data_IF_395495430724
#
_entry.id   IF_395495430724
#
_cell.length_a   1.000
_cell.length_b   1.000
_cell.length_c   1.000
_cell.angle_alpha   90.00
_cell.angle_beta   90.00
_cell.angle_gamma   90.00
#
_symmetry.space_group_name_H-M   'P 1'
#
loop_
_entity.id
_entity.type
_entity.pdbx_description
1 polymer ?
#
# COMPACT_ATOMS: atom_id res chain seq x y z
N UNK A 1 46.02 -30.25 44.25
CA UNK A 1 46.01 -30.38 42.84
C UNK A 1 45.09 -30.26 41.88
N UNK A 2 45.12 -29.21 41.17
CA UNK A 2 44.00 -28.35 40.92
C UNK A 2 43.05 -29.15 39.25
N UNK A 3 41.47 -29.35 39.14
CA UNK A 3 40.95 -29.69 38.22
C UNK A 3 40.05 -29.09 38.15
N UNK A 4 39.89 -27.98 37.78
CA UNK A 4 38.67 -27.33 37.36
C UNK A 4 38.03 -27.60 35.55
N UNK A 5 36.85 -28.28 35.86
CA UNK A 5 36.31 -28.20 34.11
C UNK A 5 35.37 -27.74 33.97
N UNK A 6 35.65 -26.32 33.04
CA UNK A 6 35.11 -25.68 31.80
C UNK A 6 34.24 -25.88 30.92
N UNK A 7 32.99 -26.15 31.58
CA UNK A 7 32.12 -26.24 30.55
C UNK A 7 31.77 -25.20 29.82
N UNK A 8 32.33 -25.24 28.42
CA UNK A 8 31.79 -24.13 27.36
C UNK A 8 31.29 -24.42 26.86
N UNK A 9 29.40 -23.83 27.26
CA UNK A 9 28.19 -23.82 26.16
C UNK A 9 28.91 -22.85 24.90
N UNK A 10 29.16 -23.59 23.66
CA UNK A 10 29.06 -23.28 22.43
C UNK A 10 27.69 -23.01 21.92
N UNK A 11 27.04 -21.58 21.90
CA UNK A 11 26.01 -21.10 21.50
C UNK A 11 26.28 -20.72 19.67
N UNK A 12 26.58 -22.20 18.77
CA UNK A 12 26.06 -21.80 17.44
C UNK A 12 25.07 -21.54 17.08
N UNK A 13 25.08 -20.05 16.67
CA UNK A 13 23.91 -19.49 16.03
C UNK A 13 24.37 -20.70 14.39
N UNK A 14 23.10 -21.20 13.90
CA UNK A 14 22.95 -21.73 13.16
C UNK A 14 22.51 -21.22 11.97
N UNK A 15 23.14 -20.15 11.39
CA UNK A 15 23.29 -19.53 9.95
C UNK A 15 22.75 -20.72 9.06
N UNK A 16 21.35 -20.57 8.81
CA UNK A 16 21.30 -21.58 7.39
C UNK A 16 21.07 -21.17 6.16
N UNK A 17 22.15 -20.82 5.57
CA UNK A 17 22.47 -20.55 4.20
C UNK A 17 21.67 -21.39 3.35
N UNK A 18 20.58 -21.34 2.53
CA UNK A 18 19.99 -22.16 1.76
C UNK A 18 21.04 -21.46 0.57
N UNK A 19 21.50 -22.62 0.11
CA UNK A 19 22.13 -23.47 -1.23
C UNK A 19 20.69 -22.74 -2.00
N UNK A 20 21.63 -21.56 -2.65
CA UNK A 20 20.64 -21.34 -4.04
C UNK A 20 21.70 -22.13 -5.23
N UNK A 21 20.89 -23.36 -5.93
CA UNK A 21 21.07 -23.77 -6.89
C UNK A 21 20.95 -23.16 -7.88
N UNK A 22 22.24 -22.41 -8.35
CA UNK A 22 21.96 -21.28 -9.31
C UNK A 22 22.54 -22.94 -11.06
N UNK A 23 21.73 -23.19 -10.84
CA UNK A 23 21.77 -24.22 -12.40
C UNK A 23 21.79 -23.23 -13.51
N UNK A 24 22.60 -23.10 -14.36
CA UNK A 24 22.53 -22.20 -15.67
C UNK A 24 21.28 -23.07 -16.39
N UNK A 25 19.83 -23.20 -16.24
CA UNK A 25 18.69 -23.87 -17.05
C UNK A 25 19.56 -23.84 -18.67
N UNK A 26 19.95 -25.08 -19.21
CA UNK A 26 20.20 -24.86 -20.50
C UNK A 26 18.81 -24.57 -21.63
N UNK A 27 19.04 -23.82 -22.18
CA UNK A 27 17.53 -22.96 -23.24
C UNK A 27 16.85 -23.80 -23.97
N UNK A 28 17.08 -25.35 -24.23
CA UNK A 28 16.60 -26.04 -24.80
C UNK A 28 15.95 -27.45 -24.91
N UNK A 29 15.59 -27.73 -23.00
CA UNK A 29 14.78 -28.92 -23.15
C UNK A 29 13.31 -28.82 -22.73
N UNK A 30 12.52 -28.04 -23.17
CA UNK A 30 11.43 -28.02 -22.34
C UNK A 30 10.47 -28.18 -23.90
N UNK A 31 10.61 -28.69 -24.96
CA UNK A 31 9.82 -29.07 -25.80
C UNK A 31 8.90 -30.71 -25.76
N UNK A 32 9.79 -31.02 -24.82
CA UNK A 32 8.93 -32.63 -25.01
C UNK A 32 8.65 -33.39 -23.47
N UNK A 33 7.96 -32.33 -22.71
CA UNK A 33 7.14 -33.19 -21.78
C UNK A 33 5.84 -32.38 -21.47
N UNK A 34 4.91 -32.87 -22.96
CA UNK A 34 3.83 -32.38 -22.33
C UNK A 34 2.79 -33.56 -22.88
N UNK A 35 1.94 -33.98 -22.23
CA UNK A 35 0.91 -35.48 -21.82
C UNK A 35 1.60 -36.00 -20.74
N UNK A 36 0.70 -35.65 -19.43
CA UNK A 36 -0.64 -35.64 -19.59
C UNK A 36 -1.21 -34.71 -17.97
N UNK A 37 -1.39 -33.78 -18.61
CA UNK A 37 -2.31 -32.88 -17.11
C UNK A 37 -3.86 -32.63 -17.84
N UNK A 38 -4.66 -33.41 -18.05
CA UNK A 38 -5.80 -33.25 -18.63
C UNK A 38 -6.79 -32.56 -17.37
N UNK A 39 -7.71 -31.56 -17.39
CA UNK A 39 -8.52 -31.28 -16.99
C UNK A 39 -8.80 -30.29 -15.77
N UNK A 40 -7.86 -29.24 -15.69
CA UNK A 40 -8.01 -27.88 -15.36
C UNK A 40 -8.01 -26.99 -16.50
N UNK A 41 -8.99 -26.65 -17.44
CA UNK A 41 -9.11 -25.37 -18.53
C UNK A 41 -8.99 -24.15 -17.34
N UNK A 42 -7.99 -23.75 -16.30
CA UNK A 42 -7.43 -22.65 -16.12
C UNK A 42 -8.13 -21.88 -17.54
N UNK A 43 -9.20 -21.07 -17.53
CA UNK A 43 -9.67 -20.30 -18.50
C UNK A 43 -8.54 -18.76 -18.19
N UNK A 44 -8.07 -19.02 -19.58
CA UNK A 44 -6.86 -18.12 -20.15
C UNK A 44 -7.18 -16.82 -19.46
N UNK A 45 -6.62 -15.94 -18.26
CA UNK A 45 -7.42 -14.83 -17.80
C UNK A 45 -7.00 -14.06 -19.08
N UNK A 46 -7.79 -13.63 -19.76
CA UNK A 46 -7.45 -12.34 -21.12
C UNK A 46 -6.37 -11.30 -19.93
N UNK A 47 -5.69 -11.41 -20.83
CA UNK A 47 -4.45 -10.17 -20.29
C UNK A 47 -5.45 -8.86 -20.44
N UNK A 48 -5.07 -7.82 -19.45
CA UNK A 48 -5.64 -6.30 -19.74
C UNK A 48 -5.73 -5.75 -21.22
N UNK A 49 -6.73 -5.21 -21.90
CA UNK A 49 -6.62 -4.38 -22.93
C UNK A 49 -5.92 -2.89 -22.54
N UNK A 50 -5.16 -2.53 -24.06
CA UNK A 50 -4.50 -1.39 -24.19
C UNK A 50 -5.77 -0.21 -23.26
N UNK A 51 -6.83 -0.04 -23.79
CA UNK A 51 -7.34 0.81 -24.07
C UNK A 51 -7.95 0.88 -21.84
N UNK A 52 -8.27 -0.65 -21.66
CA UNK A 52 -8.96 -0.21 -20.19
C UNK A 52 -7.43 0.24 -19.39
N UNK A 53 -6.59 -0.27 -19.79
CA UNK A 53 -5.16 0.63 -19.00
C UNK A 53 -5.03 1.91 -19.24
N UNK A 54 -5.24 2.37 -20.48
CA UNK A 54 -4.84 3.74 -20.58
C UNK A 54 -6.06 4.73 -19.72
N UNK A 55 -7.68 4.26 -19.92
CA UNK A 55 -8.38 4.63 -18.93
C UNK A 55 -7.79 4.78 -17.52
N UNK A 56 -7.94 3.27 -16.65
CA UNK A 56 -7.58 2.99 -14.98
C UNK A 56 -5.99 2.20 -15.31
N UNK A 57 -4.97 2.84 -15.13
CA UNK A 57 -3.71 2.25 -15.35
C UNK A 57 -3.34 0.82 -14.22
N UNK A 58 -4.02 1.59 -13.08
CA UNK A 58 -3.41 0.55 -11.30
C UNK A 58 -4.95 0.51 -10.97
N UNK A 59 -5.77 -0.71 -11.27
CA UNK A 59 -6.96 -0.70 -10.83
C UNK A 59 -7.04 -1.00 -9.24
N UNK A 60 -6.04 -2.04 -8.88
CA UNK A 60 -5.78 -2.40 -7.62
C UNK A 60 -5.18 -1.44 -6.69
N UNK A 61 -4.39 -0.44 -7.05
CA UNK A 61 -4.46 0.85 -6.12
C UNK A 61 -5.49 1.78 -6.25
N UNK A 62 -6.67 2.05 -6.95
CA UNK A 62 -7.51 3.05 -6.45
C UNK A 62 -8.36 2.92 -4.88
N UNK A 63 -7.84 1.79 -3.83
CA UNK A 63 -7.89 1.97 -2.64
C UNK A 63 -7.31 3.28 -2.18
N UNK A 64 -6.11 3.41 -2.64
CA UNK A 64 -5.51 5.00 -2.42
C UNK A 64 -5.98 5.80 -2.49
N UNK A 65 -6.86 5.86 -3.52
CA UNK A 65 -7.84 7.13 -3.59
C UNK A 65 -8.14 7.48 -2.16
N UNK A 66 -8.93 6.81 -1.93
CA UNK A 66 -9.58 6.97 -0.85
C UNK A 66 -8.83 7.85 0.84
N UNK A 67 -7.71 7.87 0.69
CA UNK A 67 -6.55 8.42 1.23
C UNK A 67 -6.95 10.07 1.94
N UNK A 68 -6.95 10.50 0.61
CA UNK A 68 -7.61 12.17 0.53
C UNK A 68 -8.29 12.17 1.38
N UNK A 69 -10.03 11.77 0.74
CA UNK A 69 -11.24 12.37 1.06
C UNK A 69 -11.48 11.77 2.99
N UNK A 70 -10.67 10.48 3.01
CA UNK A 70 -10.56 9.88 4.35
C UNK A 70 -10.09 11.30 5.28
N UNK A 71 -8.80 11.89 4.93
CA UNK A 71 -8.14 12.64 5.84
C UNK A 71 -8.96 13.88 5.76
N UNK A 72 -9.47 13.96 4.40
CA UNK A 72 -10.28 15.21 4.84
C UNK A 72 -11.62 15.46 5.73
N UNK A 73 -12.28 14.29 5.39
CA UNK A 73 -13.45 13.86 7.10
C UNK A 73 -12.54 13.68 8.02
N UNK A 74 -11.36 13.43 8.36
CA UNK A 74 -10.99 13.39 9.72
C UNK A 74 -10.63 14.89 9.98
N UNK A 75 -10.20 15.66 9.36
CA UNK A 75 -10.01 17.22 9.65
C UNK A 75 -11.14 17.55 10.18
N UNK A 76 -12.17 17.73 8.94
CA UNK A 76 -13.32 18.26 9.08
C UNK A 76 -14.31 17.77 10.54
N UNK A 77 -14.34 16.84 10.96
CA UNK A 77 -14.61 15.75 12.42
C UNK A 77 -14.15 16.60 13.52
N UNK A 78 -12.13 16.55 13.53
CA UNK A 78 -11.56 17.58 14.38
C UNK A 78 -11.98 19.34 14.63
N UNK A 79 -12.49 19.64 13.64
CA UNK A 79 -13.15 21.03 13.90
C UNK A 79 -12.38 21.88 12.64
N UNK A 80 -12.26 21.18 11.46
CA UNK A 80 -12.43 21.82 10.27
C UNK A 80 -13.30 22.82 9.61
N UNK A 81 -12.97 23.44 8.63
CA UNK A 81 -14.30 23.94 7.84
C UNK A 81 -14.94 23.25 6.93
N UNK A 82 -16.27 23.37 6.40
CA UNK A 82 -17.02 22.44 5.86
C UNK A 82 -17.78 23.75 5.35
N UNK A 83 -17.71 24.67 3.95
CA UNK A 83 -18.44 25.06 3.05
C UNK A 83 -18.59 24.43 1.88
N UNK A 84 -19.70 25.19 0.76
CA UNK A 84 -19.28 24.58 -0.66
C UNK A 84 -18.29 24.87 -1.17
N UNK A 85 -18.05 25.67 -1.14
CA UNK A 85 -15.98 26.27 -1.65
C UNK A 85 -15.13 25.47 -1.15
N UNK A 86 -14.81 24.88 0.16
CA UNK A 86 -13.84 24.32 0.34
C UNK A 86 -14.27 22.57 -0.46
N UNK A 87 -15.38 22.34 -0.10
CA UNK A 87 -15.89 21.03 -0.95
C UNK A 87 -15.51 20.64 -2.20
N UNK A 88 -15.90 21.90 -2.70
CA UNK A 88 -15.44 21.72 -4.53
C UNK A 88 -14.21 22.20 -4.71
N UNK A 89 -13.21 22.85 -4.10
CA UNK A 89 -11.86 22.80 -3.68
C UNK A 89 -11.43 21.34 -3.51
N UNK A 90 -11.67 21.03 -2.35
CA UNK A 90 -11.25 19.28 -1.90
C UNK A 90 -11.32 18.28 -3.47
N UNK A 91 -12.61 18.71 -3.85
CA UNK A 91 -13.07 17.72 -5.23
C UNK A 91 -12.62 17.99 -5.86
N UNK A 92 -12.19 19.08 -6.96
CA UNK A 92 -11.14 19.71 -7.35
C UNK A 92 -9.75 18.54 -7.60
N UNK A 93 -9.05 19.05 -6.49
CA UNK A 93 -8.03 18.73 -5.77
C UNK A 93 -7.89 17.16 -5.99
N UNK A 94 -8.71 16.51 -5.54
CA UNK A 94 -8.89 15.21 -5.66
C UNK A 94 -8.79 14.75 -6.77
N UNK A 95 -9.97 14.90 -7.86
CA UNK A 95 -9.89 14.45 -9.23
C UNK A 95 -8.28 14.95 -9.71
N UNK A 96 -7.73 15.86 -9.57
CA UNK A 96 -6.75 16.23 -9.99
C UNK A 96 -5.37 15.39 -10.06
N UNK A 97 -5.55 14.74 -8.36
CA UNK A 97 -4.55 13.99 -7.77
C UNK A 97 -4.35 12.81 -8.09
N UNK A 98 -5.41 12.07 -7.86
CA UNK A 98 -6.08 10.77 -8.11
C UNK A 98 -6.00 9.99 -9.53
N UNK A 99 -7.08 10.94 -10.56
CA UNK A 99 -7.38 10.87 -11.30
C UNK A 99 -6.27 11.04 -12.61
N UNK A 100 -6.01 12.53 -12.60
CA UNK A 100 -4.87 12.97 -13.93
C UNK A 100 -3.84 12.44 -13.23
N UNK A 101 -2.79 13.24 -12.19
CA UNK A 101 -1.70 13.22 -11.96
C UNK A 101 -0.82 11.53 -11.44
N UNK A 102 -1.38 11.16 -10.33
CA UNK A 102 -1.02 9.69 -10.05
C UNK A 102 -1.14 8.84 -11.09
N UNK A 103 -2.38 8.70 -11.90
CA UNK A 103 -2.26 7.39 -13.09
C UNK A 103 -1.04 8.35 -13.98
N UNK A 104 -1.07 9.55 -14.22
CA UNK A 104 0.43 10.13 -15.41
C UNK A 104 1.38 9.05 -14.71
N UNK A 105 1.71 9.13 -13.46
CA UNK A 105 2.98 8.41 -12.78
C UNK A 105 3.08 7.28 -12.85
N UNK A 106 1.79 6.71 -12.71
CA UNK A 106 1.86 5.24 -13.07
C UNK A 106 2.17 4.96 -14.01
N UNK A 107 2.06 5.38 -15.30
CA UNK A 107 2.40 5.24 -16.65
C UNK A 107 3.45 5.91 -16.67
N UNK A 108 3.86 6.05 -16.22
CA UNK A 108 5.67 6.61 -16.64
C UNK A 108 6.30 5.41 -15.86
N UNK A 109 6.15 4.69 -14.16
CA UNK A 109 6.63 3.65 -13.73
C UNK A 109 6.26 2.61 -14.75
N UNK A 110 5.68 2.69 -14.99
CA UNK A 110 5.09 1.09 -16.35
C UNK A 110 5.67 1.27 -17.89
N UNK A 111 5.78 2.45 -17.92
CA UNK A 111 6.79 2.55 -19.11
C UNK A 111 8.29 2.20 -18.54
N UNK A 112 8.70 2.78 -17.54
CA UNK A 112 10.37 2.31 -17.34
C UNK A 112 10.22 0.90 -17.23
N UNK A 113 9.72 0.03 -16.28
CA UNK A 113 9.45 -0.84 -16.07
C UNK A 113 8.78 -1.74 -16.65
N UNK A 114 8.65 -1.43 -17.84
CA UNK A 114 8.02 -2.48 -18.84
C UNK A 114 8.32 -3.65 -19.10
N UNK A 115 9.57 -3.91 -19.31
CA UNK A 115 10.48 -5.08 -19.65
C UNK A 115 10.47 -6.00 -18.60
N UNK A 116 10.59 -5.63 -17.22
CA UNK A 116 11.08 -6.03 -16.22
C UNK A 116 9.44 -6.75 -15.48
N UNK A 117 8.41 -6.02 -16.06
CA UNK A 117 6.95 -6.48 -16.14
C UNK A 117 6.70 -7.69 -16.55
N UNK A 118 7.33 -7.35 -17.36
CA UNK A 118 6.65 -8.59 -19.04
C UNK A 118 7.75 -10.02 -18.35
N UNK A 119 8.40 -9.44 -17.37
CA UNK A 119 9.21 -11.15 -16.82
C UNK A 119 9.00 -11.47 -15.74
N UNK A 120 8.07 -10.78 -15.19
CA UNK A 120 6.94 -11.03 -13.63
C UNK A 120 6.92 -12.57 -13.84
N UNK A 121 6.38 -13.38 -12.60
CA UNK A 121 5.94 -14.55 -12.44
C UNK A 121 4.34 -14.15 -12.66
N UNK A 122 3.74 -13.26 -12.28
CA UNK A 122 2.12 -13.02 -12.07
C UNK A 122 2.23 -11.68 -13.35
N UNK A 123 2.69 -11.64 -14.47
CA UNK A 123 2.88 -10.47 -15.40
C UNK A 123 1.33 -10.30 -15.66
N UNK A 124 0.14 -10.88 -15.71
CA UNK A 124 -1.04 -10.63 -16.41
C UNK A 124 -1.91 -10.37 -14.89
N UNK A 125 -1.39 -10.77 -13.73
CA UNK A 125 -2.21 -9.93 -12.56
C UNK A 125 -1.73 -9.10 -12.45
N UNK A 126 -0.63 -8.41 -12.66
CA UNK A 126 -0.37 -7.21 -12.15
C UNK A 126 -1.10 -6.07 -12.35
N UNK A 127 -1.44 -5.95 -13.42
CA UNK A 127 -2.11 -5.06 -14.14
C UNK A 127 -1.86 -3.77 -14.58
N UNK A 128 -0.32 -3.81 -15.53
CA UNK A 128 0.62 -3.30 -15.50
C UNK A 128 0.42 -2.88 -17.11
N UNK A 129 1.18 -2.66 -17.78
CA UNK A 129 1.25 -1.52 -19.47
C UNK A 129 0.80 -3.03 -20.05
N UNK A 130 0.31 -3.60 -20.92
CA UNK A 130 -0.11 -4.86 -21.31
C UNK A 130 0.87 -5.25 -22.46
N UNK A 131 1.79 -6.36 -22.29
CA UNK A 131 2.54 -6.64 -23.43
C UNK A 131 1.39 -7.29 -25.20
N UNK A 132 2.42 -7.44 -25.81
CA UNK A 132 3.95 -8.28 -25.88
C UNK A 132 4.91 -7.21 -26.22
N UNK A 133 6.33 -7.59 -25.86
CA UNK A 133 7.31 -6.79 -26.02
C UNK A 133 7.44 -6.45 -27.13
N UNK A 134 6.71 -7.13 -28.45
CA UNK A 134 7.23 -6.73 -30.00
C UNK A 134 6.27 -5.46 -30.18
N UNK A 135 5.27 -5.37 -29.18
CA UNK A 135 4.31 -3.73 -29.28
C UNK A 135 4.64 -2.93 -28.24
N UNK A 136 5.84 -2.84 -27.32
CA UNK A 136 6.72 -1.88 -26.97
C UNK A 136 6.89 -0.18 -27.16
N UNK A 137 7.19 -0.26 -28.29
CA UNK A 137 6.51 1.32 -28.78
C UNK A 137 5.28 1.69 -28.97
N UNK A 138 4.43 0.88 -29.64
CA UNK A 138 3.28 1.74 -29.87
C UNK A 138 2.48 1.51 -28.56
N UNK A 139 2.59 0.71 -27.52
CA UNK A 139 1.99 0.70 -26.19
C UNK A 139 2.49 2.07 -25.81
N UNK A 140 3.58 2.31 -25.37
CA UNK A 140 4.79 3.07 -24.29
C UNK A 140 4.45 4.18 -25.27
N UNK A 141 4.66 4.68 -26.48
CA UNK A 141 3.77 5.90 -27.30
C UNK A 141 2.31 6.22 -26.90
N UNK A 142 1.29 5.28 -26.80
CA UNK A 142 0.19 5.64 -26.33
C UNK A 142 -0.10 5.71 -24.67
N UNK A 143 0.61 5.16 -24.15
CA UNK A 143 0.86 5.59 -22.66
C UNK A 143 1.35 6.99 -22.05
N UNK A 144 2.14 7.41 -23.12
CA UNK A 144 3.45 8.82 -22.25
C UNK A 144 2.08 9.75 -23.21
N UNK A 145 1.78 9.51 -24.25
CA UNK A 145 0.64 10.61 -24.82
C UNK A 145 -0.61 10.97 -23.98
N UNK A 146 -1.10 9.65 -23.18
CA UNK A 146 -2.33 9.67 -22.54
C UNK A 146 -1.55 10.71 -21.30
N UNK A 147 -0.81 10.10 -20.56
CA UNK A 147 0.08 10.89 -19.37
C UNK A 147 -0.01 12.17 -19.31
N UNK A 148 0.59 12.35 -20.74
CA UNK A 148 0.92 14.00 -21.12
C UNK A 148 -0.40 15.09 -21.39
N UNK A 149 -1.67 14.20 -21.85
CA UNK A 149 -2.90 14.66 -22.20
C UNK A 149 -3.60 14.92 -20.47
N UNK A 150 -3.00 13.91 -19.78
CA UNK A 150 -3.73 14.58 -18.14
C UNK A 150 -2.74 15.45 -17.52
N UNK A 151 -1.73 15.50 -17.90
CA UNK A 151 -1.21 16.67 -17.21
C UNK A 151 -1.18 17.91 -17.59
N UNK A 152 -1.28 18.03 -19.10
CA UNK A 152 -2.00 19.24 -19.99
C UNK A 152 -3.31 19.70 -19.39
N UNK A 153 -4.08 18.41 -19.02
CA UNK A 153 -5.53 19.21 -18.10
C UNK A 153 -5.63 19.53 -16.79
N UNK A 154 -4.48 18.97 -16.09
CA UNK A 154 -4.19 19.95 -14.54
C UNK A 154 -3.70 20.87 -14.61
N UNK A 155 -2.61 21.29 -15.80
CA UNK A 155 -2.02 22.51 -16.26
C UNK A 155 -3.44 23.36 -16.51
N UNK A 156 -4.28 23.34 -17.29
CA UNK A 156 -5.43 24.15 -17.87
C UNK A 156 -6.68 24.25 -16.74
N UNK A 157 -6.59 23.37 -15.73
CA UNK A 157 -7.28 23.19 -14.06
C UNK A 157 -6.66 24.29 -13.63
N UNK A 158 -5.29 24.66 -13.14
CA UNK A 158 -4.55 25.63 -12.68
C UNK A 158 -5.16 26.72 -13.31
N UNK A 159 -4.80 27.02 -14.26
CA UNK A 159 -4.82 28.37 -15.39
C UNK A 159 -6.39 28.61 -14.94
N UNK A 160 -7.60 28.10 -15.44
CA UNK A 160 -8.91 28.28 -15.46
C UNK A 160 -9.54 28.48 -14.42
N UNK A 161 -8.75 27.76 -13.08
CA UNK A 161 -9.65 28.03 -11.32
C UNK A 161 -8.45 28.74 -10.54
N UNK A 162 -8.46 30.15 -10.46
CA UNK A 162 -7.64 30.80 -9.98
C UNK A 162 -8.22 30.86 -8.27
N UNK A 163 -6.67 30.47 -7.64
CA UNK A 163 -7.28 30.04 -6.58
C UNK A 163 -6.42 28.70 -6.34
N UNK A 164 -6.39 27.32 -7.11
CA UNK A 164 -5.72 26.36 -6.69
C UNK A 164 -4.91 26.05 -7.65
N UNK A 165 -4.28 27.35 -8.38
CA UNK A 165 -2.70 26.64 -8.99
C UNK A 165 -1.92 26.40 -8.81
N UNK A 166 -1.64 27.43 -7.18
CA UNK A 166 -0.70 26.99 -6.19
C UNK A 166 -0.33 25.35 -5.91
N UNK A 167 -1.67 24.60 -5.46
CA UNK A 167 -2.04 23.60 -4.91
C UNK A 167 -1.68 22.57 -5.56
N UNK A 168 -2.26 22.93 -6.89
CA UNK A 168 -2.12 21.70 -8.39
C UNK A 168 -1.08 21.83 -8.87
N UNK A 169 -0.09 22.76 -8.61
CA UNK A 169 1.43 22.38 -8.88
C UNK A 169 2.05 22.09 -7.75
N UNK A 170 1.89 22.49 -6.36
CA UNK A 170 2.90 21.62 -5.73
C UNK A 170 2.42 19.89 -5.41
N UNK A 171 1.15 19.85 -5.87
CA UNK A 171 0.68 17.96 -6.04
C UNK A 171 1.62 17.89 -6.71
N UNK A 172 1.87 18.34 -8.01
CA UNK A 172 2.54 17.88 -9.38
C UNK A 172 3.79 17.65 -9.08
N UNK A 173 4.14 19.03 -8.39
CA UNK A 173 5.83 18.81 -8.26
C UNK A 173 5.86 17.75 -7.31
N UNK A 174 4.88 17.50 -6.24
CA UNK A 174 5.15 16.62 -5.02
C UNK A 174 5.29 15.34 -5.71
N UNK A 175 3.99 14.92 -6.12
CA UNK A 175 4.22 13.35 -6.80
C UNK A 175 5.53 12.58 -7.73
N UNK A 176 5.56 13.61 -8.74
CA UNK A 176 6.68 13.51 -9.55
C UNK A 176 8.17 13.52 -9.33
N UNK A 177 8.32 14.56 -7.98
CA UNK A 177 9.37 14.60 -7.31
C UNK A 177 9.80 13.14 -6.46
N UNK A 178 8.88 12.96 -5.51
CA UNK A 178 8.76 11.49 -4.81
C UNK A 178 9.02 10.35 -5.93
N UNK A 179 8.59 10.44 -7.26
CA UNK A 179 8.59 9.36 -8.31
C UNK A 179 10.32 9.64 -9.04
N UNK A 180 10.71 10.76 -8.93
CA UNK A 180 12.04 10.99 -9.25
C UNK A 180 12.84 10.26 -8.22
N UNK A 181 12.77 11.00 -6.75
CA UNK A 181 13.66 10.03 -5.47
C UNK A 181 13.56 8.17 -5.61
N UNK A 182 12.32 8.01 -5.34
CA UNK A 182 11.96 6.21 -5.85
C UNK A 182 12.84 5.93 -6.71
N UNK A 183 12.84 6.53 -8.18
CA UNK A 183 13.49 5.84 -9.26
C UNK A 183 15.06 5.95 -9.45
N UNK A 184 15.28 7.21 -8.68
CA UNK A 184 16.89 7.11 -8.30
C UNK A 184 17.42 6.35 -7.79
N UNK A 185 16.74 5.93 -6.59
CA UNK A 185 16.97 5.15 -5.38
C UNK A 185 17.02 3.30 -6.09
N UNK A 186 15.75 3.15 -6.82
CA UNK A 186 15.56 2.16 -7.28
C UNK A 186 16.46 1.53 -8.31
N UNK A 187 17.31 2.13 -8.90
CA UNK A 187 18.07 2.45 -10.65
C UNK A 187 19.31 1.72 -10.20
N UNK A 188 19.47 1.51 -8.77
CA UNK A 188 21.05 1.02 -7.97
C UNK A 188 20.62 -0.30 -7.53
N UNK A 189 18.82 -0.70 -7.73
CA UNK A 189 18.79 -2.31 -7.38
C UNK A 189 19.12 -3.17 -8.07
N UNK A 190 18.65 -4.53 -8.43
CA UNK A 190 18.63 -5.51 -9.19
C UNK A 190 20.34 -6.14 -9.66
N UNK A 191 21.40 -5.87 -8.91
CA UNK A 191 22.63 -6.25 -9.09
C UNK A 191 22.46 -8.20 -8.80
N UNK A 192 21.87 -8.45 -8.17
CA UNK A 192 22.47 -9.85 -7.48
C UNK A 192 21.24 -10.87 -7.70
N UNK A 193 21.29 -12.08 -7.82
CA UNK A 193 20.58 -12.81 -8.02
C UNK A 193 20.07 -13.60 -6.19
N UNK A 194 20.40 -12.70 -5.47
CA UNK A 194 20.92 -13.48 -4.26
C UNK A 194 19.26 -12.95 -3.71
N UNK A 195 18.54 -14.13 -2.71
CA UNK A 195 17.71 -13.93 -2.23
C UNK A 195 17.72 -14.42 -1.00
N UNK A 196 17.45 -13.57 -0.12
CA UNK A 196 17.12 -12.33 0.16
C UNK A 196 18.81 -11.24 -0.01
N UNK A 197 18.69 -10.61 -1.04
CA UNK A 197 19.79 -9.47 -1.21
C UNK A 197 20.31 -8.63 -0.40
N UNK A 198 21.26 -8.46 -0.11
CA UNK A 198 22.18 -7.94 1.08
C UNK A 198 21.61 -6.11 1.35
N UNK A 199 20.98 -6.22 2.88
CA UNK A 199 20.81 -4.77 3.11
C UNK A 199 21.77 -3.92 3.17
N UNK A 200 21.47 -2.95 2.16
CA UNK A 200 22.27 -1.71 1.68
C UNK A 200 21.47 -0.51 1.92
N UNK A 201 22.28 0.71 2.28
CA UNK A 201 21.55 1.93 2.89
C UNK A 201 20.38 2.81 1.84
N UNK A 202 20.78 2.08 0.57
CA UNK A 202 20.10 2.58 -0.56
C UNK A 202 18.57 1.92 -0.80
N UNK A 203 18.78 0.17 -0.13
CA UNK A 203 17.50 -0.56 -0.04
C UNK A 203 16.51 0.24 0.90
N UNK A 204 17.01 0.54 2.05
CA UNK A 204 16.63 1.08 3.27
C UNK A 204 15.98 2.18 2.89
N UNK A 205 16.84 3.16 2.38
CA UNK A 205 16.39 4.61 1.87
C UNK A 205 14.94 4.64 0.75
N UNK A 206 15.13 3.56 0.15
CA UNK A 206 14.02 2.90 -0.84
C UNK A 206 12.54 2.79 -0.01
N UNK A 207 12.35 2.12 0.64
CA UNK A 207 11.66 1.46 1.60
C UNK A 207 11.34 2.64 2.59
N UNK A 208 12.08 3.71 2.89
CA UNK A 208 11.71 4.61 3.40
C UNK A 208 10.89 5.77 3.04
N UNK A 209 11.11 6.29 0.92
CA UNK A 209 10.25 7.25 0.76
C UNK A 209 9.70 6.80 -0.21
N UNK A 210 9.17 5.73 -0.59
CA UNK A 210 7.45 5.12 -0.35
C UNK A 210 6.83 5.51 0.42
N UNK A 211 6.70 5.85 1.36
CA UNK A 211 5.57 6.12 2.40
C UNK A 211 5.51 7.99 1.95
N UNK A 212 5.91 8.43 1.43
CA UNK A 212 6.29 10.09 1.10
C UNK A 212 4.71 10.25 0.10
N UNK A 213 4.22 9.34 -0.68
CA UNK A 213 3.09 9.48 -1.76
C UNK A 213 1.83 9.12 -0.96
N UNK A 214 2.25 8.86 0.55
CA UNK A 214 0.89 8.47 1.53
C UNK A 214 0.94 9.62 2.31
N UNK A 215 2.00 10.62 2.57
CA UNK A 215 1.91 11.96 2.57
C UNK A 215 1.39 12.51 2.43
N UNK A 216 2.02 12.82 0.88
CA UNK A 216 1.13 13.63 -0.04
C UNK A 216 -0.15 13.48 -0.05
N UNK A 217 -0.40 12.24 -0.36
CA UNK A 217 -2.23 12.13 -0.65
C UNK A 217 -2.55 12.74 0.84
N UNK A 218 -2.68 12.64 2.08
CA UNK A 218 -3.49 12.75 3.00
C UNK A 218 -3.22 13.73 3.15
N UNK A 219 -1.86 14.62 3.18
CA UNK A 219 -1.88 16.05 3.78
C UNK A 219 -2.34 16.87 2.59
N UNK A 220 -3.00 16.80 1.31
CA UNK A 220 -3.24 17.28 0.95
C UNK A 220 -5.26 17.67 1.06
N UNK A 221 -5.33 16.36 1.65
CA UNK A 221 -6.48 16.22 2.19
C UNK A 221 -7.11 16.85 3.58
N UNK A 222 -6.23 16.69 4.71
CA UNK A 222 -6.06 17.57 5.64
C UNK A 222 -6.01 19.50 5.26
N UNK A 223 -4.85 19.43 4.51
CA UNK A 223 -5.01 21.22 4.58
C UNK A 223 -6.15 21.47 3.68
N UNK A 224 -7.04 20.71 2.75
CA UNK A 224 -8.39 21.39 2.35
C UNK A 224 -9.27 21.30 3.90
N UNK A 225 -9.40 20.67 4.68
CA UNK A 225 -10.14 20.94 5.70
C UNK A 225 -9.83 21.73 6.95
N UNK A 226 -8.23 21.88 7.29
CA UNK A 226 -7.57 22.57 8.32
C UNK A 226 -6.79 23.15 7.57
N UNK A 227 -6.66 24.78 8.15
CA UNK A 227 -5.68 25.32 8.07
C UNK A 227 -4.16 25.60 8.64
N UNK A 228 -3.70 24.29 8.60
CA UNK A 228 -1.63 23.70 8.79
C UNK A 228 -1.13 24.84 8.87
N UNK A 229 -1.51 25.83 7.95
CA UNK A 229 -0.07 26.81 7.65
C UNK A 229 0.19 27.37 9.45
N UNK A 230 -0.85 27.68 9.96
CA UNK A 230 -0.42 28.00 11.44
C UNK A 230 -0.04 27.02 12.02
N UNK A 231 -0.29 26.14 12.01
CA UNK A 231 -0.22 24.92 12.74
C UNK A 231 1.07 23.74 12.69
N UNK A 232 2.47 24.45 12.71
CA UNK A 232 3.28 23.53 11.75
C UNK A 232 3.74 22.56 12.81
N UNK A 233 3.68 22.10 14.52
CA UNK A 233 3.09 21.16 14.85
C UNK A 233 2.54 19.86 14.49
N UNK A 234 1.00 20.41 14.41
CA UNK A 234 0.30 19.50 13.76
C UNK A 234 0.50 19.02 12.47
N UNK A 235 0.79 19.67 11.27
CA UNK A 235 1.67 19.54 10.27
C UNK A 235 2.45 18.61 10.23
N UNK A 236 3.69 18.64 10.86
CA UNK A 236 4.56 17.74 11.01
C UNK A 236 4.80 16.44 12.02
N UNK A 237 3.71 16.58 12.86
CA UNK A 237 3.27 15.20 13.15
C UNK A 237 2.03 13.89 12.21
N UNK A 238 1.20 14.86 11.66
CA UNK A 238 0.25 14.36 10.22
C UNK A 238 1.05 13.92 9.27
N UNK A 239 1.93 14.60 8.64
CA UNK A 239 3.19 14.17 8.02
C UNK A 239 3.72 12.97 8.18
N UNK A 240 3.97 13.02 9.38
CA UNK A 240 4.72 11.33 9.98
C UNK A 240 4.22 10.24 10.06
N UNK A 241 3.21 10.48 10.68
CA UNK A 241 1.79 9.88 10.60
C UNK A 241 1.43 8.78 9.36
N UNK A 242 1.32 9.87 8.46
CA UNK A 242 0.81 9.37 6.99
C UNK A 242 1.82 9.16 6.41
N UNK A 243 3.37 9.30 6.74
CA UNK A 243 4.69 8.98 5.81
C UNK A 243 4.76 7.48 6.61
N UNK A 244 5.14 7.05 8.21
CA UNK A 244 5.06 5.98 8.61
C UNK A 244 4.16 4.98 8.08
N UNK A 245 2.78 5.49 8.11
CA UNK A 245 1.41 4.31 7.41
C UNK A 245 2.30 4.00 6.44
N UNK A 246 2.38 5.20 5.35
CA UNK A 246 2.70 4.67 3.88
C UNK A 246 4.05 3.70 4.29
N UNK A 247 5.50 3.81 4.73
CA UNK A 247 5.93 3.10 4.66
C UNK A 247 5.88 1.12 5.25
N UNK A 248 4.56 1.36 6.21
CA UNK A 248 4.09 0.07 6.68
C UNK A 248 3.08 -0.45 5.65
N UNK A 249 2.46 0.22 5.23
CA UNK A 249 1.29 -0.66 4.19
C UNK A 249 1.90 -1.02 2.46
N UNK A 250 2.90 -0.21 2.18
CA UNK A 250 3.89 -0.66 0.86
C UNK A 250 4.83 -1.62 1.21
N UNK A 251 5.49 -1.75 2.33
CA UNK A 251 6.61 -2.99 2.68
C UNK A 251 5.82 -3.71 3.49
N UNK A 252 4.60 -4.17 3.55
CA UNK A 252 3.56 -5.03 3.88
C UNK A 252 3.81 -5.46 2.39
N UNK A 253 2.94 -4.94 1.38
CA UNK A 253 1.94 -5.29 0.21
C UNK A 253 3.47 -5.97 -0.80
N UNK A 254 5.10 -5.10 -0.20
CA UNK A 254 5.63 -5.50 -1.14
C UNK A 254 6.55 -6.99 -0.91
N UNK A 255 6.30 -7.36 0.48
CA UNK A 255 6.50 -8.81 1.36
C UNK A 255 5.52 -9.36 0.82
N UNK A 256 4.08 -9.27 0.38
CA UNK A 256 3.24 -10.14 0.17
C UNK A 256 3.67 -10.63 -1.63
N UNK A 257 3.79 -9.20 -2.47
CA UNK A 257 4.31 -9.58 -3.44
C UNK A 257 5.43 -10.14 -3.67
N UNK A 258 6.35 -10.48 -2.43
CA UNK A 258 7.52 -11.18 -3.04
C UNK A 258 7.07 -12.33 -3.03
N UNK A 259 6.16 -12.94 -2.64
CA UNK A 259 5.23 -14.52 -2.73
C UNK A 259 4.95 -15.11 -4.03
N UNK A 260 5.34 -14.27 -5.05
CA UNK A 260 5.08 -14.76 -6.20
C UNK A 260 6.46 -14.94 -6.66
N UNK A 261 7.80 -15.26 -6.01
CA UNK A 261 8.86 -15.43 -6.29
C UNK A 261 9.25 -17.00 -5.39
N UNK A 262 7.95 -17.41 -4.83
CA UNK A 262 8.40 -18.53 -3.75
C UNK A 262 7.79 -19.93 -4.11
N UNK A 263 8.11 -21.08 -3.95
CA UNK A 263 7.83 -22.21 -3.72
C UNK A 263 7.62 -22.65 -2.62
N UNK A 264 6.82 -23.85 -2.47
CA UNK A 264 7.07 -24.24 -1.12
C UNK A 264 7.41 -25.78 -1.15
N UNK A 265 8.40 -26.30 -0.48
CA UNK A 265 9.43 -27.76 -0.62
C UNK A 265 9.26 -27.91 1.19
N UNK A 266 8.33 -29.56 0.88
CA UNK A 266 8.27 -29.71 2.31
C UNK A 266 7.82 -29.24 3.31
N UNK A 267 7.11 -27.91 3.20
CA UNK A 267 6.27 -26.84 4.28
C UNK A 267 6.93 -25.65 4.01
N UNK A 268 8.40 -25.67 3.77
CA UNK A 268 9.11 -24.96 3.87
C UNK A 268 9.58 -23.60 2.44
N UNK A 269 9.61 -22.39 2.74
CA UNK A 269 9.51 -21.31 1.60
C UNK A 269 11.10 -21.16 0.42
N UNK A 270 10.87 -21.93 -0.45
CA UNK A 270 11.97 -21.40 -1.37
C UNK A 270 11.86 -20.47 -2.51
N UNK A 271 13.07 -19.51 -2.73
CA UNK A 271 13.10 -18.44 -3.40
C UNK A 271 13.42 -18.94 -4.68
N UNK A 272 12.94 -18.22 -5.71
CA UNK A 272 13.47 -18.04 -7.38
C UNK A 272 13.53 -16.77 -7.96
N UNK A 273 14.71 -15.86 -8.30
CA UNK A 273 14.48 -14.69 -8.76
C UNK A 273 15.37 -14.34 -9.77
N UNK A 274 15.28 -14.19 -10.58
CA UNK A 274 16.34 -13.50 -12.00
C UNK A 274 16.79 -11.94 -11.69
N UNK A 275 17.91 -11.55 -12.10
CA UNK A 275 18.73 -10.61 -11.74
C UNK A 275 17.84 -9.35 -12.84
N UNK A 276 17.41 -9.52 -13.97
CA UNK A 276 16.29 -9.04 -15.13
C UNK A 276 15.63 -8.59 -14.79
N UNK A 277 14.78 -9.07 -13.39
CA UNK A 277 13.55 -8.92 -12.94
C UNK A 277 13.75 -7.46 -11.97
N UNK A 278 14.70 -7.23 -11.39
CA UNK A 278 15.31 -5.86 -10.87
C UNK A 278 14.27 -5.99 -9.58
N UNK A 279 14.02 -6.83 -8.65
CA UNK A 279 13.01 -7.08 -7.60
C UNK A 279 13.83 -6.79 -6.43
N UNK A 280 14.85 -6.15 -6.21
CA UNK A 280 15.60 -6.82 -4.49
C UNK A 280 14.51 -5.71 -3.40
N UNK A 281 14.36 -4.67 -3.98
CA UNK A 281 13.40 -4.16 -3.20
C UNK A 281 12.41 -4.61 -2.17
N UNK A 282 11.36 -5.64 -3.58
CA UNK A 282 10.53 -6.65 -2.38
C UNK A 282 11.19 -7.96 -1.73
N UNK A 283 12.24 -8.34 -2.75
CA UNK A 283 12.96 -9.62 -1.76
C UNK A 283 14.03 -9.42 -0.83
N UNK A 284 14.22 -8.09 -0.59
CA UNK A 284 14.85 -7.55 1.05
C UNK A 284 13.66 -8.41 2.07
N UNK A 285 12.63 -7.95 1.88
CA UNK A 285 11.87 -7.76 2.82
C UNK A 285 11.04 -9.65 3.07
N UNK A 286 12.01 -10.37 2.49
CA UNK A 286 11.24 -11.61 2.79
C UNK A 286 11.96 -12.28 3.86
N UNK A 287 12.85 -11.82 4.53
CA UNK A 287 14.33 -11.92 5.37
C UNK A 287 13.22 -11.71 7.05
N UNK A 288 12.43 -11.06 6.55
CA UNK A 288 11.14 -10.90 8.09
C UNK A 288 9.90 -11.64 8.11
N UNK A 289 9.57 -12.54 6.82
CA UNK A 289 8.47 -13.42 6.48
C UNK A 289 9.01 -14.64 7.07
N UNK A 290 7.90 -15.73 7.91
CA UNK A 290 8.09 -16.93 8.23
C UNK A 290 8.71 -17.95 7.27
N UNK A 291 9.72 -18.77 7.69
CA UNK A 291 9.89 -19.51 6.58
C UNK A 291 9.35 -20.86 6.51
N UNK A 292 8.33 -21.15 7.18
CA UNK A 292 7.59 -22.29 7.09
C UNK A 292 6.19 -21.84 7.01
N UNK A 293 5.44 -22.75 6.35
CA UNK A 293 3.57 -22.30 6.18
C UNK A 293 2.76 -23.65 6.08
N UNK A 294 1.71 -23.81 6.52
CA UNK A 294 0.70 -24.81 6.30
C UNK A 294 0.12 -24.97 4.61
N UNK A 295 0.21 -23.89 4.28
CA UNK A 295 -0.49 -23.53 2.69
C UNK A 295 0.00 -24.28 1.97
N UNK A 296 -0.90 -25.14 0.90
CA UNK A 296 -0.08 -25.58 -0.16
C UNK A 296 0.45 -24.39 -1.14
N UNK A 297 -0.16 -23.31 -1.61
CA UNK A 297 0.43 -22.23 -2.20
C UNK A 297 0.70 -20.79 -1.92
N UNK A 298 1.79 -20.49 -1.82
CA UNK A 298 2.37 -19.61 -1.68
C UNK A 298 1.62 -17.87 -1.86
N UNK A 299 0.29 -18.40 -2.70
CA UNK A 299 -0.50 -16.94 -3.47
C UNK A 299 -1.72 -16.89 -2.22
N UNK A 300 -2.29 -18.29 -1.20
CA UNK A 300 -3.15 -18.33 -0.59
C UNK A 300 -2.72 -17.81 0.76
N UNK A 301 -1.74 -17.72 1.17
CA UNK A 301 -0.82 -17.73 2.89
C UNK A 301 -0.89 -16.27 2.85
N UNK A 302 -1.34 -15.86 4.27
CA UNK A 302 -1.68 -14.55 5.01
C UNK A 302 -0.65 -14.42 5.63
N UNK A 303 0.78 -14.27 5.51
CA UNK A 303 2.32 -14.12 5.75
C UNK A 303 2.09 -13.64 7.01
N UNK A 304 1.59 -12.17 6.84
CA UNK A 304 1.88 -11.03 7.89
C UNK A 304 0.43 -11.46 9.04
N UNK A 305 -0.41 -12.05 8.14
CA UNK A 305 -0.99 -12.55 9.90
C UNK A 305 -0.10 -13.43 11.23
N UNK A 306 0.54 -14.31 10.66
CA UNK A 306 1.60 -14.83 11.73
C UNK A 306 2.70 -13.82 12.14
N UNK A 307 3.23 -14.39 13.23
CA UNK A 307 4.31 -13.18 13.92
C UNK A 307 5.18 -13.19 13.54
N UNK A 308 5.73 -11.64 12.47
CA UNK A 308 6.74 -11.43 12.06
C UNK A 308 7.70 -10.68 13.36
N UNK A 309 9.05 -10.51 12.87
CA UNK A 309 9.89 -9.81 13.76
C UNK A 309 9.49 -8.47 14.21
N UNK A 310 9.47 -7.95 15.13
CA UNK A 310 9.45 -6.36 15.44
C UNK A 310 10.26 -5.37 14.61
N UNK A 311 11.51 -5.59 14.51
CA UNK A 311 12.56 -5.43 13.48
C UNK A 311 11.79 -5.46 12.14
N UNK A 312 10.89 -5.94 11.64
CA UNK A 312 10.76 -5.60 9.94
C UNK A 312 10.31 -3.98 10.12
N UNK A 313 10.34 -3.66 8.82
CA UNK A 313 10.46 -2.38 8.86
C UNK A 313 9.13 -1.85 8.55
N UNK A 314 7.69 -2.71 8.18
CA UNK A 314 6.60 -2.38 8.26
C UNK A 314 6.07 -2.27 9.80
N UNK A 315 6.57 -3.22 11.02
CA UNK A 315 6.12 -3.16 12.27
C UNK A 315 6.72 -1.99 12.99
N UNK A 316 7.63 -1.53 12.99
CA UNK A 316 8.66 0.19 13.41
C UNK A 316 7.60 1.12 12.72
N UNK A 317 7.49 1.34 11.35
CA UNK A 317 6.71 1.83 10.37
C UNK A 317 5.45 1.93 11.26
N UNK A 318 4.63 0.99 11.67
CA UNK A 318 3.37 1.08 12.37
C UNK A 318 3.08 1.92 13.85
N UNK A 319 4.38 1.28 14.49
CA UNK A 319 4.16 1.93 15.83
C UNK A 319 4.74 3.52 15.61
N UNK A 320 5.57 4.03 15.00
CA UNK A 320 6.21 5.37 14.81
C UNK A 320 4.34 5.87 14.34
N UNK A 321 3.50 5.19 13.03
CA UNK A 321 2.36 5.82 12.49
C UNK A 321 1.24 5.90 13.59
N UNK A 322 1.13 4.68 14.56
CA UNK A 322 0.25 5.31 15.88
C UNK A 322 0.57 5.99 16.96
N UNK A 323 1.54 6.07 17.00
CA UNK A 323 2.42 7.42 17.79
C UNK A 323 2.20 8.62 17.50
N UNK A 324 2.20 8.93 16.08
CA UNK A 324 1.85 10.18 15.47
C UNK A 324 0.78 9.78 15.06
N UNK A 325 -0.30 9.32 14.98
CA UNK A 325 -1.62 9.91 14.88
C UNK A 325 -2.51 10.09 15.85
N UNK A 326 -1.78 9.22 17.28
CA UNK A 326 -2.35 9.80 17.86
C UNK A 326 -2.26 11.24 18.97
N UNK A 327 -1.24 11.96 18.18
CA UNK A 327 -0.40 12.94 18.70
C UNK A 327 -1.49 13.85 17.72
N UNK A 328 -1.79 13.48 16.13
CA UNK A 328 -2.16 14.20 15.25
C UNK A 328 -3.47 14.67 16.01
N UNK A 329 -4.24 13.70 16.09
CA UNK A 329 -5.63 13.62 16.52
C UNK A 329 -5.93 14.47 17.77
N UNK A 330 -4.89 14.33 18.62
CA UNK A 330 -5.22 15.48 19.76
C UNK A 330 -4.72 17.04 19.12
N UNK A 331 -3.83 17.15 18.74
CA UNK A 331 -3.74 18.08 18.14
C UNK A 331 -4.32 19.27 16.86
N UNK A 332 -5.37 18.17 16.36
CA UNK A 332 -6.13 18.31 15.29
C UNK A 332 -7.30 19.29 16.06
N UNK A 333 -7.72 18.60 17.49
CA UNK A 333 -8.68 19.30 18.36
C UNK A 333 -8.35 20.01 18.89
N UNK A 334 -7.10 20.54 18.82
CA UNK A 334 -6.57 22.20 19.37
C UNK A 334 -6.28 21.74 21.21
N UNK A 335 -5.59 20.63 21.32
CA UNK A 335 -5.55 20.09 22.79
C UNK A 335 -4.33 20.69 22.80
N UNK A 336 -3.91 20.77 24.45
CA UNK A 336 -2.91 21.55 24.88
C UNK A 336 -1.41 20.35 24.97
N UNK A 337 0.06 20.69 25.23
CA UNK A 337 0.97 19.65 24.74
C UNK A 337 0.85 18.24 25.89
N UNK A 338 0.22 18.72 26.98
CA UNK A 338 0.52 17.29 27.83
C UNK A 338 -0.84 16.21 28.01
N UNK A 339 -1.97 16.65 27.05
CA UNK A 339 -2.87 15.45 26.25
C UNK A 339 -2.15 14.95 25.20
N UNK A 340 -1.97 15.59 24.61
CA UNK A 340 -0.95 15.32 23.18
C UNK A 340 -0.12 14.47 23.14
N UNK A 341 1.10 14.52 24.59
CA UNK A 341 2.25 13.86 24.69
C UNK A 341 1.20 12.32 24.87
N UNK A 342 0.54 12.10 25.94
CA UNK A 342 -0.28 11.52 26.63
C UNK A 342 -1.02 10.19 25.10
N UNK A 343 -1.41 10.90 24.42
CA UNK A 343 -2.43 10.34 23.43
C UNK A 343 -1.06 9.91 22.68
N UNK A 344 -0.63 10.34 22.78
CA UNK A 344 0.63 9.66 21.63
C UNK A 344 1.83 9.03 22.15
N UNK A 345 1.65 8.61 23.60
CA UNK A 345 2.24 7.44 24.13
C UNK A 345 1.62 5.97 23.84
N UNK A 346 0.16 6.25 24.33
CA UNK A 346 -1.10 5.60 24.61
C UNK A 346 -1.17 4.85 22.80
N UNK A 347 -1.50 5.37 22.05
CA UNK A 347 -0.82 5.40 20.18
C UNK A 347 0.28 4.31 20.32
N UNK A 348 1.72 4.87 20.65
CA UNK A 348 2.28 3.77 20.19
C UNK A 348 2.41 2.89 21.26
N UNK A 349 2.28 2.90 22.33
CA UNK A 349 2.03 1.21 23.10
C UNK A 349 1.24 0.11 22.44
N UNK A 350 -0.56 0.75 22.30
CA UNK A 350 -1.52 0.08 21.53
C UNK A 350 -1.35 -0.47 20.38
N UNK A 351 -0.23 0.38 19.37
CA UNK A 351 0.06 -0.20 18.14
C UNK A 351 1.25 -1.14 18.46
N UNK A 352 2.24 -1.40 19.47
CA UNK A 352 3.50 -2.19 19.80
C UNK A 352 2.62 -3.40 19.72
N UNK A 353 1.94 -3.60 20.98
CA UNK A 353 1.07 -4.80 21.53
C UNK A 353 0.28 -5.67 20.04
N UNK A 354 -0.33 -4.49 19.35
CA UNK A 354 -0.83 -5.44 18.20
C UNK A 354 0.13 -6.09 17.15
N UNK A 355 1.06 -5.09 17.46
CA UNK A 355 2.36 -5.90 16.03
C UNK A 355 2.48 -7.08 17.36
N UNK A 356 2.98 -7.20 18.34
CA UNK A 356 3.08 -8.30 19.41
C UNK A 356 2.06 -9.52 19.86
N UNK A 357 0.72 -9.27 18.83
CA UNK A 357 -0.17 -10.30 19.49
C UNK A 357 -1.19 -10.68 18.41
N UNK A 358 -0.06 -11.45 17.27
CA UNK A 358 -0.82 -11.66 15.63
C UNK A 358 -2.08 -12.34 15.96
N UNK A 359 -2.58 -13.34 17.17
CA UNK A 359 -3.66 -13.72 17.05
C UNK A 359 -4.87 -12.80 17.87
N UNK A 360 -4.68 -11.76 19.06
CA UNK A 360 -5.62 -10.95 19.36
C UNK A 360 -5.43 -9.58 18.76
N UNK A 361 -4.94 -9.46 17.50
CA UNK A 361 -5.08 -7.72 16.85
C UNK A 361 -6.32 -6.85 16.82
N UNK A 362 -7.31 -7.16 16.21
CA UNK A 362 -8.93 -6.87 16.32
C UNK A 362 -8.81 -6.47 17.98
N UNK A 363 -8.74 -7.37 19.08
CA UNK A 363 -9.48 -6.96 20.14
C UNK A 363 -8.32 -6.08 20.81
N UNK A 364 -7.21 -6.05 20.50
CA UNK A 364 -5.97 -4.89 20.60
C UNK A 364 -6.17 -3.80 19.84
N UNK A 365 -6.31 -3.11 19.25
CA UNK A 365 -7.00 -2.24 18.27
C UNK A 365 -8.30 -1.38 19.09
N UNK A 366 -9.28 -2.68 19.28
CA UNK A 366 -10.68 -2.11 19.91
C UNK A 366 -10.05 -1.71 21.07
N UNK A 367 -9.54 -2.38 22.07
CA UNK A 367 -9.26 -1.94 23.78
C UNK A 367 -8.21 -0.56 23.75
N UNK A 368 -7.92 -1.01 22.62
CA UNK A 368 -6.57 0.66 22.50
C UNK A 368 -7.39 1.40 21.84
N UNK A 369 -8.39 1.61 20.81
CA UNK A 369 -9.51 2.92 20.84
C UNK A 369 -10.44 3.26 21.83
N UNK A 370 -10.89 2.22 22.87
CA UNK A 370 -11.61 2.47 24.42
C UNK A 370 -10.79 2.93 25.11
N UNK A 371 -9.67 2.60 25.48
CA UNK A 371 -8.60 3.09 26.20
C UNK A 371 -8.35 4.48 25.99
N UNK A 372 -7.68 4.63 24.85
CA UNK A 372 -7.63 6.13 24.59
C UNK A 372 -8.74 7.23 24.29
N UNK A 373 -9.99 6.89 24.57
CA UNK A 373 -11.14 7.46 24.07
C UNK A 373 -11.69 7.99 25.61
N UNK A 374 -11.36 7.04 26.50
CA UNK A 374 -11.84 7.14 28.13
C UNK A 374 -10.76 7.86 28.57
N UNK A 375 -9.51 8.05 28.04
CA UNK A 375 -8.33 8.46 29.04
C UNK A 375 -8.69 10.11 28.40
N UNK A 376 -8.91 10.21 27.28
CA UNK A 376 -9.36 11.59 26.82
C UNK A 376 -10.58 12.26 27.14
N UNK A 377 -11.33 11.37 27.35
CA UNK A 377 -12.42 12.12 28.20
C UNK A 377 -12.55 12.08 29.65
N UNK A 378 -11.53 11.30 30.29
CA UNK A 378 -11.33 11.90 31.62
C UNK A 378 -10.46 13.11 32.05
N UNK A 379 -9.71 13.52 30.94
CA UNK A 379 -8.81 14.77 30.56
C UNK A 379 -9.91 15.63 30.11
N UNK A 380 -10.57 15.74 29.77
CA UNK A 380 -11.94 16.64 29.47
C UNK A 380 -11.34 17.05 27.94
N UNK A 381 -10.97 16.31 27.35
CA UNK A 381 -10.85 17.21 26.14
C UNK A 381 -12.14 17.34 24.80
N UNK A 382 -12.26 18.74 24.11
CA UNK A 382 -13.04 19.13 23.43
C UNK A 382 -13.99 17.99 22.80
N UNK A 383 -13.25 17.37 22.20
CA UNK A 383 -13.67 16.00 21.09
C UNK A 383 -12.89 14.93 20.93
N UNK A 384 -12.90 13.89 22.31
CA UNK A 384 -12.15 12.96 22.10
C UNK A 384 -12.51 11.83 21.48
N UNK A 385 -13.49 11.82 20.49
CA UNK A 385 -14.00 10.64 19.78
C UNK A 385 -13.62 10.99 18.38
N UNK A 386 -13.09 12.20 17.87
CA UNK A 386 -12.45 13.13 16.50
C UNK A 386 -11.07 12.99 16.86
N UNK A 387 -10.45 12.85 17.98
CA UNK A 387 -8.79 12.94 18.78
C UNK A 387 -8.71 11.58 18.61
N UNK A 388 -9.50 10.04 18.86
CA UNK A 388 -9.53 8.67 18.35
C UNK A 388 -9.53 8.43 16.56
N UNK A 389 -9.84 9.29 15.67
CA UNK A 389 -10.14 8.71 14.67
C UNK A 389 -8.84 8.74 13.95
N UNK A 390 -7.91 9.48 14.27
CA UNK A 390 -6.58 8.85 13.15
C UNK A 390 -5.96 7.86 13.51
N UNK A 391 -5.79 7.96 14.51
CA UNK A 391 -4.85 6.61 15.18
C UNK A 391 -6.35 5.53 15.26
N UNK A 392 -7.20 5.24 15.37
CA UNK A 392 -8.28 3.98 14.75
C UNK A 392 -8.42 3.96 13.19
N UNK A 393 -8.17 4.46 12.46
CA UNK A 393 -8.05 4.59 10.55
C UNK A 393 -6.84 4.21 10.85
N UNK A 394 -5.32 4.37 11.28
CA UNK A 394 -4.51 3.63 10.80
C UNK A 394 -4.06 2.05 10.98
N UNK A 395 -4.82 2.04 12.27
CA UNK A 395 -4.92 0.38 13.20
C UNK A 395 -6.13 -0.56 12.29
N UNK A 396 -7.03 0.27 11.81
CA UNK A 396 -8.03 -0.41 10.76
C UNK A 396 -7.56 -0.73 9.62
N UNK A 397 -6.58 -0.14 9.00
CA UNK A 397 -6.07 -0.37 8.16
C UNK A 397 -4.95 -1.33 7.86
N UNK A 398 -4.24 -1.40 9.08
CA UNK A 398 -3.35 -2.66 9.56
C UNK A 398 -4.07 -3.55 9.79
N UNK A 399 -4.70 -3.67 10.24
CA UNK A 399 -5.62 -4.89 10.49
C UNK A 399 -6.62 -5.80 8.74
N UNK A 400 -6.74 -5.01 8.12
CA UNK A 400 -6.56 -5.22 6.03
C UNK A 400 -5.72 -5.65 5.83
N UNK A 401 -4.98 -4.84 5.46
CA UNK A 401 -3.51 -5.19 5.45
C UNK A 401 -2.65 -6.73 5.73
N UNK A 402 -2.77 -6.48 6.87
CA UNK A 402 -1.84 -7.88 7.68
C UNK A 402 -3.04 -9.16 7.30
N UNK A 403 -4.10 -9.05 6.65
CA UNK A 403 -4.96 -10.39 6.33
C UNK A 403 -4.95 -10.43 5.07
N UNK A 404 -4.03 -9.16 4.37
CA UNK A 404 -4.28 -9.33 2.82
C UNK A 404 -3.29 -10.85 2.76
N UNK A 405 -3.58 -11.68 1.77
CA UNK A 405 -2.69 -12.63 0.71
C UNK A 405 -2.73 -11.93 -0.62
N UNK A 406 -1.31 -12.99 -1.45
CA UNK A 406 -0.59 -12.41 -2.57
C UNK A 406 -2.54 -12.31 -3.82
N UNK A 407 -3.21 -13.50 -3.89
CA UNK A 407 -4.28 -13.60 -4.51
C UNK A 407 -5.56 -12.29 -4.08
N UNK A 408 -5.20 -12.02 -3.00
CA UNK A 408 -6.17 -11.03 -2.60
C UNK A 408 -5.74 -9.59 -2.47
N UNK A 409 -4.42 -9.24 -3.50
CA UNK A 409 -3.84 -7.88 -3.08
C UNK A 409 -4.50 -6.82 -3.72
N UNK A 410 -4.94 -6.01 -3.52
CA UNK A 410 -6.00 -5.11 -4.30
C UNK A 410 -7.28 -5.71 -4.74
N UNK A 411 -7.90 -6.32 -3.84
CA UNK A 411 -9.05 -6.54 -3.88
C UNK A 411 -9.69 -6.27 -2.82
N UNK A 412 -10.65 -5.85 -2.63
CA UNK A 412 -11.50 -5.30 -1.56
C UNK A 412 -12.27 -6.61 -1.24
N UNK A 413 -12.37 -6.98 -0.14
CA UNK A 413 -13.21 -8.14 0.78
C UNK A 413 -14.61 -8.19 0.09
N UNK A 414 -15.66 -9.27 -0.79
CA UNK A 414 -16.46 -8.95 -1.24
C UNK A 414 -17.31 -8.32 -0.31
N UNK A 415 -17.34 -8.56 0.95
CA UNK A 415 -18.31 -7.60 1.47
C UNK A 415 -18.37 -5.65 1.88
N UNK A 416 -16.41 -5.71 2.36
CA UNK A 416 -16.64 -4.12 1.40
C UNK A 416 -17.07 -3.70 -0.05
N UNK A 417 -17.33 -4.66 -0.77
CA UNK A 417 -17.37 -4.69 -1.65
C UNK A 417 -19.00 -4.02 -2.27
N UNK A 418 -19.76 -5.44 -1.07
CA UNK A 418 -21.21 -5.29 -1.27
C UNK A 418 -21.66 -3.90 -0.34
N UNK A 419 -20.78 -3.86 0.17
CA UNK A 419 -21.58 -2.84 1.52
C UNK A 419 -21.33 -1.22 0.90
N UNK A 420 -20.16 -0.85 0.03
CA UNK A 420 -19.84 -0.05 -1.39
C UNK A 420 -21.33 0.14 -1.98
N UNK A 421 -21.18 -0.97 -2.32
CA UNK A 421 -22.29 -1.15 -3.98
C UNK A 421 -23.98 -0.80 -3.26
N UNK A 422 -24.05 -1.35 -1.44
CA UNK A 422 -25.23 -0.88 -1.15
C UNK A 422 -25.69 0.67 -0.79
N UNK A 423 -24.87 1.04 -0.26
CA UNK A 423 -24.67 2.88 0.20
C UNK A 423 -24.38 3.63 -1.33
N UNK A 424 -23.88 2.88 -2.61
CA UNK A 424 -24.09 3.56 -3.95
C UNK A 424 -25.27 3.40 -4.60
N UNK A 425 -25.91 2.04 -4.34
CA UNK A 425 -27.00 1.63 -5.36
C UNK A 425 -28.22 2.78 -5.40
N UNK A 426 -28.74 3.11 -4.78
CA UNK A 426 -30.02 4.08 -4.51
C UNK A 426 -29.34 5.45 -5.83
N UNK A 427 -28.28 5.77 -5.58
CA UNK A 427 -27.81 6.94 -6.56
C UNK A 427 -27.48 6.26 -8.31
N UNK A 428 -26.85 4.91 -8.02
CA UNK A 428 -26.50 4.67 -9.42
C UNK A 428 -28.22 4.25 -10.00
N UNK A 429 -28.98 3.53 -9.35
CA UNK A 429 -30.69 3.08 -9.71
C UNK A 429 -31.00 4.73 -10.21
N UNK A 430 -30.80 5.82 -9.21
CA UNK A 430 -31.56 7.53 -10.05
C UNK A 430 -30.78 7.78 -11.28
N UNK A 431 -29.64 7.37 -11.30
CA UNK A 431 -28.95 7.40 -12.84
C UNK A 431 -29.41 7.04 -14.16
N UNK A 432 -29.70 5.15 -13.49
CA UNK A 432 -29.62 4.78 -14.89
C UNK A 432 -30.91 4.30 -15.20
N UNK A 433 -32.23 4.48 -14.01
CA UNK A 433 -33.64 4.54 -14.39
C UNK A 433 -33.95 2.82 -14.16
N UNK A 434 -35.34 2.47 -13.79
CA UNK A 434 -35.49 1.25 -13.48
C UNK A 434 -35.35 0.24 -14.38
N UNK A 435 -35.82 0.47 -15.85
CA UNK A 435 -35.28 -0.45 -16.72
C UNK A 435 -33.86 -1.20 -16.85
N UNK A 436 -32.64 -0.70 -16.87
CA UNK A 436 -31.55 0.03 -16.75
C UNK A 436 -31.15 -1.08 -15.55
N UNK A 437 -31.58 -0.58 -14.68
CA UNK A 437 -31.28 -1.33 -12.74
C UNK A 437 -31.98 -2.89 -12.87
N UNK A 438 -32.83 -2.91 -13.10
CA UNK A 438 -33.40 -4.39 -13.38
C UNK A 438 -32.57 -5.23 -14.07
N UNK A 439 -32.33 -4.72 -15.30
CA UNK A 439 -31.33 -5.55 -16.29
C UNK A 439 -29.82 -5.99 -15.47
N UNK A 440 -29.66 -4.76 -14.71
CA UNK A 440 -27.77 -4.93 -14.33
C UNK A 440 -27.97 -6.18 -12.82
N UNK A 441 -29.37 -5.77 -12.33
CA UNK A 441 -29.51 -7.26 -10.91
C UNK A 441 -29.65 -8.43 -11.66
N UNK A 442 -30.62 -9.05 -12.58
CA UNK A 442 -30.89 -9.84 -13.29
C UNK A 442 -29.60 -10.50 -13.88
N UNK A 443 -28.86 -10.11 -14.64
CA UNK A 443 -27.11 -10.51 -14.99
C UNK A 443 -26.24 -10.88 -14.24
N UNK A 444 -26.54 -9.95 -13.15
CA UNK A 444 -25.28 -10.78 -12.26
C UNK A 444 -25.31 -12.12 -11.97
N UNK A 445 -26.55 -12.67 -11.43
CA UNK A 445 -26.86 -14.04 -10.63
C UNK A 445 -26.47 -15.18 -11.52
N UNK A 446 -26.28 -14.95 -13.12
CA UNK A 446 -26.07 -16.08 -13.50
C UNK A 446 -24.66 -16.07 -14.26
N UNK A 447 -23.85 -15.67 -13.73
CA UNK A 447 -22.07 -15.83 -14.05
C UNK A 447 -21.45 -16.13 -12.98
N UNK A 448 -21.59 -16.92 -11.94
CA UNK A 448 -20.85 -17.15 -10.64
C UNK A 448 -21.15 -18.65 -10.16
N UNK A 449 -21.56 -19.36 -11.06
CA UNK A 449 -21.81 -21.26 -10.87
C UNK A 449 -20.77 -21.81 -11.83
#
# INVERSE_FOLDING_TARGET
MNGRSRTTTSTAAASGITRVSVAPAPLRERAARGRDDGAAGRARKSGRSLVGYLLVPRPKDMVKALLMPATFVLGVLAGGHLDGDTLVRAAVAWVALELLVYPARYQWNDVRGFVADQAHPDERGRGRLPGPVARARAHVTASCTVALARLAAVAALALLLPGLGGLLGAITVGVFGIAVAYEALRAGTGRTGRVPPPLRPRLIALWVVVGAGYALRGMVGLVAAVGLGERPVTLVAAAVALWAFGIAFVTSRWALEALAFARIDDGRLVWTARAEQAREHLLGLVRWLPDRTTERDPAAWAALRSRTPVTAPWNLALVLAGTAAGLTGMLLTGAQPAPAAAAALLGGVAAAVAVFVPRGRVAVVLAGAVAQWGALVAEGAPRPLAAVLPWFAVMAAYLVFSGQRLNTIGTSDERVRAAVVAVFAPVVHAVVGDATWGALRTGGLRGSR
#
